data_IF_498852108436
#
_entry.id   IF_498852108436
#
_cell.length_a   1.000
_cell.length_b   1.000
_cell.length_c   1.000
_cell.angle_alpha   90.00
_cell.angle_beta   90.00
_cell.angle_gamma   90.00
#
_symmetry.space_group_name_H-M   'P 1'
#
loop_
_entity.id
_entity.type
_entity.pdbx_description
1 polymer ?
#
# COMPACT_ATOMS: atom_id res chain seq x y z
N UNK A 1 -24.20 14.90 -1.81
CA UNK A 1 -25.59 14.15 -1.29
C UNK A 1 -25.77 14.32 -0.18
N UNK A 2 -27.09 14.40 0.43
CA UNK A 2 -27.38 14.61 2.33
C UNK A 2 -27.35 13.73 3.13
N UNK A 3 -26.45 13.00 3.55
CA UNK A 3 -26.66 11.16 4.35
C UNK A 3 -28.12 11.34 5.05
N UNK A 4 -28.10 12.49 5.72
CA UNK A 4 -29.28 12.44 6.42
C UNK A 4 -30.48 11.86 5.19
N UNK A 5 -30.50 12.80 4.49
CA UNK A 5 -32.07 12.41 3.17
C UNK A 5 -31.70 11.34 3.03
N UNK A 6 -30.70 10.08 2.23
CA UNK A 6 -31.11 9.71 1.79
C UNK A 6 -31.38 7.79 2.84
N UNK A 7 -30.95 8.24 4.53
CA UNK A 7 -32.02 7.40 5.15
C UNK A 7 -33.42 7.27 4.89
N UNK A 8 -33.88 8.07 4.51
CA UNK A 8 -35.41 8.19 4.02
C UNK A 8 -35.74 7.02 2.45
N UNK A 9 -34.69 6.77 1.82
CA UNK A 9 -35.01 5.84 0.71
C UNK A 9 -34.43 4.04 0.92
N UNK A 10 -34.52 4.15 2.26
CA UNK A 10 -34.44 2.55 2.90
C UNK A 10 -35.13 1.48 2.36
N UNK A 11 -36.13 1.43 1.87
CA UNK A 11 -36.69 0.66 1.52
C UNK A 11 -36.80 0.43 0.04
N UNK A 12 -36.33 1.41 -0.98
CA UNK A 12 -36.11 1.69 -2.27
C UNK A 12 -34.37 1.24 -2.32
N UNK A 13 -33.77 1.11 -1.63
CA UNK A 13 -32.41 0.71 -1.65
C UNK A 13 -32.04 -1.08 -1.31
N UNK A 14 -33.39 -1.89 -1.12
CA UNK A 14 -33.03 -3.27 -1.11
C UNK A 14 -33.45 -3.44 -2.46
N UNK A 15 -32.27 -4.43 -2.69
CA UNK A 15 -32.20 -4.95 -4.01
C UNK A 15 -32.63 -6.90 -3.60
N UNK A 16 -32.95 -7.33 -4.25
CA UNK A 16 -32.59 -8.81 -4.57
C UNK A 16 -32.40 -9.56 -3.16
N UNK A 17 -32.88 -10.70 -2.53
CA UNK A 17 -32.46 -11.63 -1.86
C UNK A 17 -31.60 -12.59 -2.42
N UNK A 18 -30.68 -13.29 -2.17
CA UNK A 18 -30.33 -14.46 -2.30
C UNK A 18 -30.60 -15.70 -1.19
N UNK A 19 -30.05 -16.75 -1.69
CA UNK A 19 -29.43 -17.95 -0.94
C UNK A 19 -30.81 -18.24 0.33
N UNK A 20 -32.06 -18.60 -0.56
CA UNK A 20 -32.95 -18.69 0.11
C UNK A 20 -33.58 -17.36 0.97
N UNK A 21 -32.84 -16.27 1.18
CA UNK A 21 -33.83 -14.99 2.06
C UNK A 21 -32.78 -15.14 2.74
N UNK A 22 -31.22 -15.93 2.95
CA UNK A 22 -30.36 -15.47 4.21
C UNK A 22 -29.33 -14.63 3.83
N UNK A 23 -29.60 -14.14 2.56
CA UNK A 23 -28.63 -12.99 2.05
C UNK A 23 -29.77 -11.64 1.65
N UNK A 24 -29.65 -10.50 1.60
CA UNK A 24 -29.65 -9.50 0.91
C UNK A 24 -29.23 -8.59 -0.15
N UNK A 25 -28.86 -8.32 -1.05
CA UNK A 25 -28.35 -7.51 -1.69
C UNK A 25 -28.39 -6.02 -1.66
N UNK A 26 -28.00 -4.75 -1.28
CA UNK A 26 -27.87 -3.38 -1.41
C UNK A 26 -26.81 -2.32 -2.20
N UNK A 27 -28.29 -1.64 -2.76
CA UNK A 27 -27.81 -0.79 -3.75
C UNK A 27 -27.09 0.61 -3.09
N UNK A 28 -26.63 0.82 -2.13
CA UNK A 28 -26.61 1.57 -1.19
C UNK A 28 -25.05 2.26 -1.80
N UNK A 29 -24.85 4.27 -1.41
CA UNK A 29 -24.06 4.52 -1.60
C UNK A 29 -22.75 4.15 -0.77
N UNK A 30 -21.43 4.05 -1.83
CA UNK A 30 -20.15 3.51 -1.37
C UNK A 30 -18.76 4.73 -0.78
N UNK A 31 -19.23 5.90 -1.21
CA UNK A 31 -18.27 6.98 -1.76
C UNK A 31 -17.29 7.03 -0.27
N UNK A 32 -17.85 6.63 0.97
CA UNK A 32 -16.68 6.37 2.00
C UNK A 32 -15.23 5.44 1.63
N UNK A 33 -15.49 4.74 0.62
CA UNK A 33 -14.30 3.37 0.33
C UNK A 33 -13.41 4.61 -0.13
N UNK A 34 -13.35 5.77 -0.99
CA UNK A 34 -12.51 6.59 -1.36
C UNK A 34 -11.34 6.96 -0.31
N UNK A 35 -11.66 7.40 0.84
CA UNK A 35 -10.39 7.36 2.07
C UNK A 35 -9.65 6.16 1.85
N UNK A 36 -10.18 5.07 1.40
CA UNK A 36 -8.85 3.93 1.45
C UNK A 36 -7.97 3.99 0.14
N UNK A 37 -8.78 3.90 -0.73
CA UNK A 37 -8.62 4.84 -2.10
C UNK A 37 -7.63 5.70 -2.25
N UNK A 38 -7.85 6.83 -1.58
CA UNK A 38 -6.69 7.95 -1.52
C UNK A 38 -5.60 7.96 -0.91
N UNK A 39 -6.05 7.19 0.30
CA UNK A 39 -5.01 6.61 1.61
C UNK A 39 -3.90 5.91 0.27
N UNK A 40 -4.06 4.89 -0.81
CA UNK A 40 -3.17 4.33 -1.49
C UNK A 40 -2.90 4.93 -2.43
N UNK A 41 -3.21 5.92 -3.15
CA UNK A 41 -2.45 6.79 -4.03
C UNK A 41 -1.42 7.46 -3.68
N UNK A 42 -0.63 7.92 -4.43
CA UNK A 42 0.71 8.41 -4.41
C UNK A 42 1.30 9.53 -6.01
N UNK A 43 2.14 10.03 -5.34
CA UNK A 43 2.33 11.22 -6.67
C UNK A 43 3.51 10.25 -7.55
N UNK A 44 4.59 9.77 -6.96
CA UNK A 44 5.45 9.07 -7.91
C UNK A 44 5.95 7.90 -6.95
N UNK A 45 6.55 7.09 -7.75
CA UNK A 45 7.54 6.04 -7.17
C UNK A 45 9.05 6.05 -7.95
N UNK A 46 9.81 5.73 -6.85
CA UNK A 46 11.15 6.26 -7.40
C UNK A 46 12.38 4.65 -7.51
N UNK A 47 12.59 4.43 -8.12
CA UNK A 47 13.56 2.77 -7.70
C UNK A 47 14.80 2.91 -6.72
N UNK A 48 14.86 2.67 -5.83
CA UNK A 48 15.96 2.76 -4.52
C UNK A 48 16.49 0.82 -4.20
N UNK A 49 17.13 1.21 -3.37
CA UNK A 49 17.94 0.07 -2.89
C UNK A 49 18.24 0.25 -1.55
N UNK A 50 18.40 -0.78 -0.57
CA UNK A 50 19.28 -0.48 0.90
C UNK A 50 20.17 -0.51 0.73
N UNK A 51 21.60 0.26 1.43
CA UNK A 51 22.81 -0.02 1.41
C UNK A 51 23.13 -0.25 2.65
N UNK A 52 22.93 -1.11 2.84
CA UNK A 52 22.97 -2.35 4.00
C UNK A 52 23.92 -3.53 3.97
N UNK A 53 25.13 -4.06 5.02
CA UNK A 53 25.61 -5.21 4.74
C UNK A 53 24.44 -6.68 4.85
N UNK A 54 23.87 -6.67 3.60
CA UNK A 54 22.85 -7.43 4.24
C UNK A 54 22.36 -8.87 3.24
N UNK A 55 23.40 -9.25 2.34
CA UNK A 55 23.47 -9.54 1.26
C UNK A 55 22.04 -9.81 -0.07
N UNK A 56 21.23 -8.66 0.36
CA UNK A 56 19.64 -8.69 0.00
C UNK A 56 19.98 -8.16 -1.32
N UNK A 57 20.24 -6.84 -1.78
CA UNK A 57 20.84 -6.06 -2.75
C UNK A 57 19.06 -5.95 -3.35
N UNK A 58 17.90 -6.18 -2.38
CA UNK A 58 16.44 -6.19 -3.40
C UNK A 58 16.47 -4.45 -3.42
N UNK A 59 15.73 -4.54 -5.32
CA UNK A 59 15.74 -3.36 -5.43
C UNK A 59 14.19 -3.03 -5.30
N UNK A 60 13.62 -1.75 -4.70
CA UNK A 60 12.54 -1.37 -3.93
C UNK A 60 11.57 0.04 -5.03
N UNK A 61 10.21 0.07 -4.88
CA UNK A 61 9.48 1.11 -5.14
C UNK A 61 9.33 1.78 -4.26
N UNK A 62 9.92 2.68 -4.11
CA UNK A 62 9.55 4.07 -3.26
C UNK A 62 8.41 4.78 -3.46
N UNK A 63 7.34 4.95 -2.46
CA UNK A 63 6.18 5.81 -2.89
C UNK A 63 6.55 6.73 -2.17
N UNK A 64 6.07 7.80 -3.05
CA UNK A 64 5.94 9.44 -2.12
C UNK A 64 4.77 10.07 -2.46
N UNK A 65 4.65 10.29 -1.41
CA UNK A 65 3.09 11.41 -1.24
C UNK A 65 3.22 12.13 -0.58
N UNK A 66 2.48 13.79 -1.01
CA UNK A 66 2.70 14.92 -0.52
C UNK A 66 4.14 15.38 -0.36
N UNK A 67 5.00 14.61 -1.68
CA UNK A 67 6.30 15.28 -1.21
C UNK A 67 7.19 14.56 -0.53
N UNK A 68 6.47 13.69 0.47
CA UNK A 68 7.13 13.05 1.37
C UNK A 68 7.22 11.47 1.07
N UNK A 69 8.39 10.54 1.05
CA UNK A 69 8.32 9.24 1.82
C UNK A 69 7.10 8.85 2.67
N UNK A 70 6.12 7.54 2.28
CA UNK A 70 5.66 7.22 3.19
C UNK A 70 5.47 5.41 3.12
N UNK A 71 5.71 4.73 2.01
CA UNK A 71 6.52 3.12 2.16
C UNK A 71 7.26 3.00 1.33
N UNK A 72 7.25 1.79 1.13
CA UNK A 72 7.85 1.23 0.10
C UNK A 72 7.55 -0.86 -0.19
N UNK A 73 7.65 -1.17 -1.72
CA UNK A 73 7.11 -1.70 -1.91
C UNK A 73 8.19 -2.86 -3.14
N UNK A 74 8.97 -4.08 -2.77
CA UNK A 74 9.49 -4.33 -3.91
C UNK A 74 9.32 -4.19 -5.37
N UNK A 75 10.51 -4.24 -5.68
CA UNK A 75 10.01 -4.47 -7.55
C UNK A 75 10.28 -5.67 -7.87
N UNK A 76 9.79 -5.80 -8.92
CA UNK A 76 9.35 -7.44 -9.79
C UNK A 76 9.49 -7.72 -11.08
N UNK A 77 10.63 -6.25 -11.18
CA UNK A 77 10.87 -6.50 -12.85
C UNK A 77 12.78 -6.86 -12.61
N UNK A 78 13.16 -7.56 -12.18
CA UNK A 78 14.41 -8.36 -12.52
C UNK A 78 14.43 -8.79 -13.58
N UNK A 79 15.52 -8.78 -14.54
CA UNK A 79 15.62 -10.06 -15.76
C UNK A 79 15.25 -11.27 -15.22
N UNK A 80 14.03 -11.70 -15.88
CA UNK A 80 13.88 -13.20 -15.87
C UNK A 80 15.18 -14.11 -15.79
N UNK A 81 14.83 -15.03 -15.09
CA UNK A 81 15.50 -16.54 -14.96
C UNK A 81 15.42 -17.29 -16.30
N UNK A 82 15.98 -18.46 -16.37
CA UNK A 82 15.87 -19.69 -17.54
C UNK A 82 14.49 -20.12 -17.27
N UNK A 83 13.85 -20.56 -18.34
CA UNK A 83 12.20 -20.83 -18.30
C UNK A 83 12.14 -22.21 -17.34
N UNK A 84 13.34 -22.85 -17.00
CA UNK A 84 13.04 -23.74 -16.19
C UNK A 84 13.82 -23.65 -14.51
N UNK A 85 13.92 -22.29 -14.35
CA UNK A 85 14.09 -21.60 -13.09
C UNK A 85 13.17 -20.94 -12.57
N UNK A 86 12.86 -20.90 -11.34
CA UNK A 86 12.26 -19.64 -10.68
C UNK A 86 12.79 -18.13 -10.42
N UNK A 87 12.02 -16.93 -10.81
CA UNK A 87 12.72 -16.00 -10.84
C UNK A 87 12.46 -15.60 -9.71
N UNK A 88 13.62 -14.46 -9.61
CA UNK A 88 13.99 -13.37 -7.99
C UNK A 88 13.12 -12.73 -7.86
N UNK A 89 11.83 -12.20 -8.66
CA UNK A 89 11.49 -11.35 -7.29
C UNK A 89 10.30 -12.32 -6.65
N UNK A 90 9.89 -11.91 -5.12
CA UNK A 90 9.75 -9.72 -5.26
C UNK A 90 11.43 -9.72 -3.80
N UNK A 91 11.78 -10.66 -3.80
CA UNK A 91 13.38 -10.37 -2.79
C UNK A 91 12.46 -9.96 -1.78
N UNK A 92 13.09 -8.81 -1.47
CA UNK A 92 13.37 -8.26 0.51
C UNK A 92 13.01 -9.06 1.60
N UNK A 93 13.27 -7.99 2.54
CA UNK A 93 12.46 -8.64 4.04
C UNK A 93 12.56 -7.63 5.10
N UNK A 94 11.79 -7.80 5.94
CA UNK A 94 10.53 -7.34 7.42
C UNK A 94 11.37 -6.10 7.47
N UNK A 95 12.99 -5.87 7.57
CA UNK A 95 13.97 -4.85 7.86
C UNK A 95 14.10 -3.75 6.76
N UNK A 96 14.34 -4.41 5.47
CA UNK A 96 14.20 -3.83 4.71
C UNK A 96 12.36 -2.59 4.53
N UNK A 97 11.21 -3.62 4.89
CA UNK A 97 10.28 -2.88 4.83
C UNK A 97 9.81 -1.58 5.70
N UNK A 98 10.76 -1.61 6.92
CA UNK A 98 10.48 -0.91 7.81
C UNK A 98 11.58 0.33 7.51
N UNK A 99 11.86 0.31 6.57
CA UNK A 99 13.38 1.29 6.14
C UNK A 99 12.71 2.62 5.86
N UNK A 100 11.23 3.53 6.04
CA UNK A 100 10.63 4.32 5.37
C UNK A 100 10.53 4.89 6.67
N UNK A 101 10.57 4.39 7.52
CA UNK A 101 11.05 4.72 9.12
C UNK A 101 11.77 5.11 10.11
N UNK A 102 13.60 5.19 9.51
CA UNK A 102 14.15 5.41 9.65
C UNK A 102 14.16 6.66 8.85
N UNK A 103 13.96 6.79 7.78
CA UNK A 103 14.11 8.04 7.57
C UNK A 103 13.39 9.28 7.79
N UNK A 104 12.43 9.14 8.64
CA UNK A 104 11.11 10.04 9.37
C UNK A 104 11.60 10.39 10.89
N UNK A 105 12.50 9.65 11.43
CA UNK A 105 13.47 9.77 12.59
C UNK A 105 14.60 10.45 12.48
N UNK A 106 14.50 11.83 13.67
CA UNK A 106 15.80 12.42 13.81
C UNK A 106 17.13 11.40 13.69
N UNK A 107 18.24 11.68 13.37
CA UNK A 107 19.34 10.68 13.65
C UNK A 107 19.55 10.96 15.08
N UNK A 108 19.80 9.95 15.66
CA UNK A 108 20.62 10.19 17.07
C UNK A 108 21.80 10.87 17.13
N UNK A 109 21.78 11.79 18.45
CA UNK A 109 22.75 12.64 18.18
C UNK A 109 24.55 11.98 18.66
N UNK A 110 25.29 12.11 16.90
CA UNK A 110 26.13 11.45 17.75
C UNK A 110 27.15 12.51 18.52
N UNK A 111 27.91 12.49 19.25
CA UNK A 111 28.45 13.58 20.23
C UNK A 111 29.46 13.37 19.14
N UNK A 112 30.01 14.28 19.30
CA UNK A 112 31.32 14.63 18.20
C UNK A 112 32.64 14.59 19.18
N UNK A 113 33.54 13.35 18.72
CA UNK A 113 34.95 13.42 19.32
C UNK A 113 35.35 11.60 19.94
N UNK A 114 35.45 11.06 19.10
CA UNK A 114 36.26 10.01 19.57
C UNK A 114 37.79 10.07 18.47
#
# INVERSE_FOLDING_TARGET
>A
MSKLLDRFRYFKQKGETFANGHGQVYNNNRDWEDSYRQRWQFDKIVRSTHGVNCTGSCSWKIYVKNGLVTWETQQTDYPRTRPDLPNHEPRGCPRGASYPVSLQRQPPEVPAGA
#
